data_IF_197357759390
#
_entry.id   IF_197357759390
#
_cell.length_a   1.000
_cell.length_b   1.000
_cell.length_c   1.000
_cell.angle_alpha   90.00
_cell.angle_beta   90.00
_cell.angle_gamma   90.00
#
_symmetry.space_group_name_H-M   'P 1'
#
loop_
_entity.id
_entity.type
_entity.pdbx_description
1 polymer ?
#
# COMPACT_ATOMS: atom_id res chain seq x y z
N UNK A 1 12.00 5.45 17.15
CA UNK A 1 11.52 3.55 16.80
C UNK A 1 12.83 3.22 15.33
N UNK A 2 12.92 1.98 15.65
CA UNK A 2 14.12 1.54 14.54
C UNK A 2 13.10 0.09 14.12
N UNK A 3 13.56 -0.24 13.21
CA UNK A 3 13.54 -1.35 12.63
C UNK A 3 14.37 -1.95 12.05
N UNK A 4 14.36 -3.42 12.65
CA UNK A 4 15.92 -4.27 12.45
C UNK A 4 15.55 -4.92 11.25
N UNK A 5 14.58 -5.19 10.13
CA UNK A 5 14.72 -5.99 9.21
C UNK A 5 13.10 -5.49 8.68
N UNK A 6 13.13 -5.47 7.31
CA UNK A 6 11.87 -4.97 7.03
C UNK A 6 11.49 -4.05 5.84
N UNK A 7 12.21 -3.23 6.13
CA UNK A 7 12.79 -1.53 5.58
C UNK A 7 13.71 -1.27 5.09
N UNK A 8 13.62 -1.08 3.84
CA UNK A 8 15.19 -0.84 2.95
C UNK A 8 14.43 0.72 2.37
N UNK A 9 15.46 1.75 2.91
CA UNK A 9 14.64 2.94 2.78
C UNK A 9 15.21 3.20 1.04
N UNK A 10 16.09 2.76 0.57
CA UNK A 10 16.52 2.75 -0.90
C UNK A 10 15.85 2.39 -2.00
N UNK A 11 14.74 1.53 -1.41
CA UNK A 11 13.48 0.92 -1.94
C UNK A 11 13.31 1.79 -2.81
N UNK A 12 12.72 2.03 -4.42
CA UNK A 12 11.94 2.68 -4.96
C UNK A 12 10.45 2.00 -4.80
N UNK A 13 9.70 2.91 -5.01
CA UNK A 13 8.27 2.49 -4.98
C UNK A 13 8.02 1.88 -6.20
N UNK A 14 7.17 0.96 -6.64
CA UNK A 14 6.86 0.27 -7.96
C UNK A 14 6.26 1.06 -8.80
N UNK A 15 5.42 2.01 -8.54
CA UNK A 15 4.23 3.17 -9.35
C UNK A 15 3.49 3.66 -8.34
N UNK A 16 2.18 4.19 -9.13
CA UNK A 16 1.41 5.32 -8.39
C UNK A 16 0.14 4.45 -8.36
N UNK A 17 0.46 2.72 -8.33
CA UNK A 17 -1.23 2.54 -8.47
C UNK A 17 -0.56 0.96 -8.13
N UNK A 18 -1.68 0.09 -7.23
CA UNK A 18 -1.86 -1.23 -7.01
C UNK A 18 -1.02 -1.85 -8.52
N UNK A 19 0.17 -2.98 -8.19
CA UNK A 19 0.48 -3.37 -9.81
C UNK A 19 -0.19 -4.96 -9.67
N UNK A 20 -1.27 -5.01 -9.30
CA UNK A 20 -1.64 -6.72 -9.86
C UNK A 20 -2.93 -6.06 -9.68
N UNK A 21 -3.62 -4.98 -9.13
CA UNK A 21 -4.63 -4.14 -9.81
C UNK A 21 -4.76 -3.54 -11.24
N UNK A 22 -3.70 -2.63 -11.53
CA UNK A 22 -3.30 -2.27 -12.82
C UNK A 22 -2.97 -3.91 -13.90
N UNK A 23 -2.83 -4.91 -13.34
CA UNK A 23 -2.56 -5.78 -14.13
C UNK A 23 -3.83 -6.75 -14.68
N UNK A 24 -4.36 -6.47 -13.71
CA UNK A 24 -5.91 -7.19 -14.06
C UNK A 24 -6.75 -6.65 -14.55
N UNK A 25 -6.78 -5.42 -14.28
CA UNK A 25 -8.07 -4.67 -14.61
C UNK A 25 -9.03 -3.97 -13.40
N UNK A 26 -8.54 -4.61 -12.22
CA UNK A 26 -8.81 -3.88 -10.93
C UNK A 26 -9.02 -2.83 -10.23
N UNK A 27 -9.32 -2.64 -9.07
CA UNK A 27 -9.57 -1.30 -8.26
C UNK A 27 -8.85 -1.20 -6.69
N UNK A 28 -9.04 -0.44 -6.61
CA UNK A 28 -8.63 -0.33 -4.92
C UNK A 28 -9.04 0.76 -4.44
N UNK A 29 -9.32 0.70 -2.43
CA UNK A 29 -9.33 1.90 -2.29
C UNK A 29 -8.33 3.03 -1.26
N UNK A 30 -7.59 2.49 -0.92
CA UNK A 30 -6.23 2.98 -0.70
C UNK A 30 -5.13 2.56 -0.74
N UNK A 31 -3.54 2.86 -1.12
CA UNK A 31 -2.41 2.14 -1.17
C UNK A 31 -1.52 2.06 -0.23
N UNK A 32 -1.01 0.75 -0.17
CA UNK A 32 0.03 0.50 0.76
C UNK A 32 1.43 0.35 -0.03
N UNK A 33 2.40 0.65 1.12
CA UNK A 33 3.75 0.21 0.25
C UNK A 33 4.87 -0.43 0.90
N UNK A 34 5.10 -1.41 0.73
CA UNK A 34 6.22 -2.41 0.88
C UNK A 34 7.11 -1.80 1.18
N UNK A 35 7.57 -1.73 2.75
CA UNK A 35 9.13 -0.61 3.24
C UNK A 35 9.76 -1.51 2.68
N UNK A 36 10.58 -2.61 2.25
CA UNK A 36 11.24 -3.53 1.89
C UNK A 36 11.94 -3.66 0.19
N UNK A 37 10.81 -3.59 -0.27
CA UNK A 37 11.21 -3.34 -1.93
C UNK A 37 10.09 -2.57 -2.47
N UNK A 38 9.66 -1.60 -2.23
CA UNK A 38 8.85 -1.13 -3.03
C UNK A 38 7.84 -1.15 -3.25
N UNK A 39 7.29 -2.32 -3.36
CA UNK A 39 5.71 -2.92 -4.28
C UNK A 39 4.68 -2.21 -3.22
N UNK A 40 3.70 -1.03 -4.70
CA UNK A 40 2.81 -1.16 -4.14
C UNK A 40 1.31 -1.91 -4.51
N UNK A 41 0.81 -2.02 -3.67
CA UNK A 41 -0.22 -2.97 -3.40
C UNK A 41 -1.43 -2.02 -2.59
N UNK A 42 -3.25 -2.87 -2.64
CA UNK A 42 -4.06 -2.10 -2.31
C UNK A 42 -4.14 -2.78 -0.53
N UNK A 43 -4.95 -1.50 -0.33
CA UNK A 43 -5.28 -2.00 1.52
C UNK A 43 -6.37 -3.41 1.60
N UNK A 44 -6.29 -3.62 2.80
CA UNK A 44 -7.18 -4.91 3.29
C UNK A 44 -8.76 -4.50 2.97
N UNK A 45 -8.99 -3.36 2.96
CA UNK A 45 -10.38 -2.47 2.91
C UNK A 45 -10.84 -2.97 0.90
N UNK A 46 -10.01 -2.36 0.48
CA UNK A 46 -9.68 -2.69 -0.89
C UNK A 46 -10.54 -4.06 -1.22
N UNK A 47 -11.03 -4.65 -2.17
CA UNK A 47 -11.43 -5.88 -2.32
C UNK A 47 -10.59 -7.30 -2.96
N UNK A 48 -9.48 -6.86 -3.48
CA UNK A 48 -8.44 -7.79 -3.63
C UNK A 48 -6.85 -7.90 -2.54
N UNK A 49 -7.30 -6.92 -1.65
CA UNK A 49 -5.99 -7.18 -0.61
C UNK A 49 -4.47 -6.99 -1.11
N UNK A 50 -4.24 -6.63 -2.03
CA UNK A 50 -2.74 -7.01 -2.58
C UNK A 50 -1.55 -6.92 -1.71
N UNK A 51 -1.74 -5.49 -0.94
CA UNK A 51 -0.71 -5.54 -0.18
C UNK A 51 -0.26 -6.90 1.30
N UNK A 52 -1.83 -7.28 1.39
CA UNK A 52 -1.75 -8.57 2.23
C UNK A 52 -0.87 -9.66 1.48
N UNK A 53 -1.45 -9.50 0.25
CA UNK A 53 -1.08 -11.22 -0.44
C UNK A 53 0.24 -10.56 -0.45
N UNK A 54 0.83 -9.75 -0.79
CA UNK A 54 2.47 -9.38 -1.34
C UNK A 54 3.23 -9.94 -0.15
N UNK A 55 2.40 -9.70 1.21
CA UNK A 55 4.09 -9.97 2.50
C UNK A 55 3.58 -12.02 2.54
N UNK A 56 2.14 -12.42 2.43
CA UNK A 56 1.80 -13.75 2.39
C UNK A 56 3.14 -14.61 1.07
N UNK A 57 3.36 -13.49 0.41
CA UNK A 57 4.00 -14.76 -0.86
C UNK A 57 5.50 -14.26 -0.92
N UNK A 58 5.96 -12.87 -0.09
CA UNK A 58 7.45 -12.79 -0.22
C UNK A 58 7.97 -12.62 1.14
N UNK A 59 7.45 -12.34 2.12
CA UNK A 59 7.51 -12.34 3.72
C UNK A 59 8.42 -11.03 4.28
N UNK A 60 7.88 -10.60 3.30
CA UNK A 60 8.37 -8.56 3.92
C UNK A 60 7.23 -7.86 4.69
N UNK A 61 7.73 -7.82 5.96
CA UNK A 61 6.71 -7.97 7.02
C UNK A 61 5.91 -6.22 7.15
N UNK A 62 6.86 -5.62 6.49
CA UNK A 62 6.61 -4.05 7.30
C UNK A 62 5.74 -3.70 5.73
N UNK A 63 4.74 -2.77 6.16
CA UNK A 63 4.36 -1.75 5.21
C UNK A 63 4.06 -0.41 5.83
N UNK A 64 3.90 0.25 4.81
CA UNK A 64 3.61 2.53 5.16
C UNK A 64 2.47 2.29 4.51
N UNK A 65 2.05 3.40 5.10
CA UNK A 65 0.57 4.10 3.68
C UNK A 65 1.33 4.83 2.98
N UNK A 66 0.72 4.57 1.58
CA UNK A 66 1.12 5.27 -0.02
C UNK A 66 0.62 6.47 -0.23
N UNK A 67 -0.58 7.17 1.02
CA UNK A 67 -1.49 8.18 0.70
C UNK A 67 -1.08 9.14 1.51
N UNK A 68 -1.68 10.48 0.46
CA UNK A 68 -0.75 11.45 0.75
C UNK A 68 -1.01 12.14 2.60
N UNK A 69 0.14 12.45 2.80
CA UNK A 69 -0.13 12.82 4.13
C UNK A 69 0.26 11.97 5.63
N UNK A 70 0.34 10.77 5.11
CA UNK A 70 0.23 9.33 5.86
C UNK A 70 1.75 9.01 5.95
N UNK A 71 2.12 8.78 7.17
CA UNK A 71 3.50 8.45 7.42
C UNK A 71 3.68 7.03 8.26
N UNK A 72 2.39 6.34 8.59
CA UNK A 72 2.42 5.37 9.59
C UNK A 72 2.89 3.79 8.91
N UNK A 73 3.44 3.13 9.61
CA UNK A 73 3.79 2.02 9.50
C UNK A 73 3.10 0.59 9.98
N UNK A 74 3.20 -0.11 9.60
CA UNK A 74 2.43 -1.55 9.89
C UNK A 74 3.59 -2.67 9.68
N UNK A 75 3.66 -3.21 10.89
CA UNK A 75 4.35 -4.68 10.99
C UNK A 75 3.39 -5.95 11.26
N UNK A 76 2.98 -7.20 9.58
CA UNK A 76 2.41 -8.37 9.92
C UNK A 76 2.49 -8.86 10.82
N UNK A 77 3.78 -9.45 10.76
CA UNK A 77 4.09 -10.41 12.02
C UNK A 77 3.71 -9.89 13.96
N UNK A 78 3.93 -8.64 14.27
CA UNK A 78 3.31 -8.49 15.25
C UNK A 78 1.93 -7.77 15.51
N UNK A 79 1.70 -7.78 14.46
CA UNK A 79 0.19 -6.50 14.64
C UNK A 79 0.84 -5.14 15.26
N UNK A 80 2.00 -4.74 14.60
CA UNK A 80 2.14 -3.55 15.37
C UNK A 80 2.28 -1.99 14.29
N UNK A 81 1.34 -1.54 14.78
CA UNK A 81 1.45 0.29 14.41
C UNK A 81 2.09 1.08 14.89
N UNK A 82 3.00 1.79 13.84
CA UNK A 82 3.93 2.98 14.26
C UNK A 82 3.11 3.65 13.36
N UNK A 83 3.41 5.22 14.37
CA UNK A 83 3.08 6.41 13.93
C UNK A 83 3.91 7.44 12.81
N UNK A 84 4.84 6.19 12.98
CA UNK A 84 6.30 7.15 11.99
C UNK A 84 7.04 6.15 12.27
N UNK A 85 8.25 6.45 11.21
CA UNK A 85 9.44 5.67 11.38
C UNK A 85 10.34 6.26 10.13
N UNK A 86 11.05 5.39 9.31
CA UNK A 86 12.47 5.61 8.51
C UNK A 86 11.44 6.32 7.45
N UNK A 87 12.87 7.54 7.20
CA UNK A 87 12.24 8.23 5.34
C UNK A 87 12.78 7.28 4.66
N UNK A 88 11.76 7.15 3.40
CA UNK A 88 11.84 6.46 2.20
C UNK A 88 12.33 7.31 1.04
N UNK A 89 12.77 6.73 0.29
CA UNK A 89 12.89 7.11 -1.35
C UNK A 89 11.46 7.35 -1.61
N UNK A 90 11.41 8.47 -2.45
CA UNK A 90 10.79 9.33 -2.95
C UNK A 90 10.16 8.32 -4.38
N UNK A 91 8.78 8.66 -4.75
CA UNK A 91 7.70 9.43 -3.75
C UNK A 91 7.94 8.49 -2.97
N UNK A 92 6.90 9.60 -1.68
CA UNK A 92 6.40 8.74 -0.84
C UNK A 92 4.75 8.52 -0.42
N UNK A 93 4.08 9.01 -1.71
CA UNK A 93 2.59 8.65 -1.71
C UNK A 93 2.72 9.01 -2.81
N UNK A 94 1.09 8.73 -3.10
CA UNK A 94 0.71 8.66 -4.92
C UNK A 94 0.45 10.18 -5.37
N UNK A 95 0.26 10.78 -6.09
CA UNK A 95 0.23 12.08 -6.91
C UNK A 95 -1.38 12.31 -5.84
N UNK A 96 -1.52 13.67 -5.17
CA UNK A 96 -2.44 13.76 -4.53
C UNK A 96 -3.47 14.06 -5.11
N UNK A 97 -3.55 14.64 -6.97
CA UNK A 97 -4.57 14.30 -7.80
C UNK A 97 -5.25 12.89 -8.18
N UNK A 98 -4.86 11.73 -7.78
CA UNK A 98 -5.14 10.60 -7.97
C UNK A 98 -6.36 10.54 -7.40
N UNK A 99 -7.45 9.66 -8.07
CA UNK A 99 -8.85 9.36 -6.79
C UNK A 99 -8.08 8.44 -5.62
N UNK A 100 -9.35 8.20 -4.92
CA UNK A 100 -9.20 7.17 -3.95
C UNK A 100 -10.70 6.90 -3.35
N UNK A 101 -11.37 6.52 -4.18
CA UNK A 101 -10.90 5.04 -4.97
C UNK A 101 -10.21 5.12 -6.21
N UNK A 102 -9.60 4.28 -6.85
CA UNK A 102 -9.26 4.38 -8.11
C UNK A 102 -8.76 3.62 -9.11
N UNK A 103 -8.26 3.21 -10.18
CA UNK A 103 -8.16 4.21 -11.26
C UNK A 103 -9.92 4.62 -11.65
N UNK A 104 -9.80 6.23 -11.52
CA UNK A 104 -11.17 6.38 -11.85
C UNK A 104 -12.03 6.10 -12.81
N UNK A 105 -11.75 5.17 -13.37
CA UNK A 105 -12.63 4.46 -15.00
C UNK A 105 -12.51 3.17 -14.51
N UNK A 106 -12.11 2.64 -13.46
CA UNK A 106 -12.47 1.00 -13.22
C UNK A 106 -12.93 0.90 -12.10
N UNK A 107 -13.16 2.11 -10.86
CA UNK A 107 -13.95 2.22 -9.84
C UNK A 107 -15.70 1.62 -10.23
N UNK A 108 -16.38 0.88 -9.66
CA UNK A 108 -17.53 0.32 -9.66
C UNK A 108 -18.59 2.03 -9.25
N UNK A 109 -20.03 1.98 -9.61
CA UNK A 109 -20.84 3.06 -9.32
C UNK A 109 -21.13 2.85 -7.43
N UNK A 110 -20.78 1.56 -7.17
CA UNK A 110 -21.76 1.38 -5.86
C UNK A 110 -20.42 0.90 -5.02
N UNK A 111 -19.24 1.08 -5.61
CA UNK A 111 -17.91 0.95 -4.64
C UNK A 111 -17.83 0.61 -3.34
N UNK A 112 -18.54 1.09 -2.50
CA UNK A 112 -18.71 1.07 -0.89
C UNK A 112 -19.39 -0.19 -0.55
N UNK A 113 -20.42 -0.39 -1.14
CA UNK A 113 -21.05 -2.26 -0.79
C UNK A 113 -20.06 -3.19 -1.38
N UNK A 114 -18.90 -3.15 -2.09
CA UNK A 114 -17.86 -3.83 -2.45
C UNK A 114 -16.66 -3.91 -1.59
N UNK A 115 -16.70 -3.31 -0.61
CA UNK A 115 -15.22 -3.41 0.10
C UNK A 115 -15.62 -3.65 1.13
N UNK A 116 -14.14 -4.75 1.39
CA UNK A 116 -14.16 -5.44 3.02
C UNK A 116 -14.36 -4.95 4.18
N UNK A 117 -15.26 -5.25 4.91
CA UNK A 117 -15.25 -4.72 6.33
C UNK A 117 -14.04 -5.43 7.16
#
# INVERSE_FOLDING_TARGET
>A
MTFTNGVNPAALPSGTGCVECEESGGWWFHLRRCAECGHIGCCDTSPSQHATAHWKATGHPVICSFEPGEVWFWSYPGEDFYDSGPELADPVCHPPGQPAPGPAGRVPHDWRTKLNQ
#
